data_IF_290410203561
#
_entry.id   IF_290410203561
#
_cell.length_a   1.000
_cell.length_b   1.000
_cell.length_c   1.000
_cell.angle_alpha   90.00
_cell.angle_beta   90.00
_cell.angle_gamma   90.00
#
_symmetry.space_group_name_H-M   'P 1'
#
loop_
_entity.id
_entity.type
_entity.pdbx_description
1 polymer ?
#
# COMPACT_ATOMS: atom_id res chain seq x y z
N UNK A 1 30.42 6.28 26.78
CA UNK A 1 30.55 6.55 25.32
C UNK A 1 29.57 7.32 24.30
N UNK A 2 28.54 8.31 25.12
CA UNK A 2 27.96 8.94 24.72
C UNK A 2 28.53 10.32 24.64
N UNK A 3 29.46 10.95 25.44
CA UNK A 3 30.42 12.19 25.24
C UNK A 3 31.00 12.47 24.04
N UNK A 4 31.49 11.78 23.11
CA UNK A 4 32.30 11.85 21.85
C UNK A 4 30.78 12.55 21.12
N UNK A 5 29.47 11.94 20.96
CA UNK A 5 28.40 12.30 19.99
C UNK A 5 27.78 13.74 20.16
N UNK A 6 28.38 14.30 21.54
CA UNK A 6 27.48 15.40 21.71
C UNK A 6 28.70 16.89 20.96
N UNK A 7 28.03 17.31 20.37
CA UNK A 7 28.69 18.85 19.64
C UNK A 7 29.02 19.45 20.81
N UNK A 8 30.41 20.17 20.33
CA UNK A 8 31.27 20.73 21.51
C UNK A 8 30.73 22.24 21.26
N UNK A 9 30.16 22.83 20.79
CA UNK A 9 29.69 23.79 21.01
C UNK A 9 28.28 24.04 21.53
N UNK A 10 28.39 25.36 21.86
CA UNK A 10 26.79 25.78 22.79
C UNK A 10 25.58 25.68 21.91
N UNK A 11 25.83 26.63 20.84
CA UNK A 11 24.86 26.15 19.17
C UNK A 11 24.49 24.83 19.08
N UNK A 12 25.35 24.20 19.10
CA UNK A 12 25.41 22.86 18.50
C UNK A 12 24.29 22.03 19.79
N UNK A 13 25.13 21.92 20.75
CA UNK A 13 24.03 20.99 21.63
C UNK A 13 22.11 22.04 21.87
N UNK A 14 22.45 23.46 21.97
CA UNK A 14 21.11 23.72 21.83
C UNK A 14 19.94 23.19 20.75
N UNK A 15 20.82 23.27 19.59
CA UNK A 15 20.12 22.40 17.96
C UNK A 15 19.79 21.11 17.84
N UNK A 16 20.80 20.60 18.95
CA UNK A 16 20.17 19.02 19.47
C UNK A 16 19.46 18.81 20.31
N UNK A 17 19.06 19.73 20.86
CA UNK A 17 18.27 19.64 22.42
C UNK A 17 16.47 20.08 21.68
N UNK A 18 16.65 21.21 20.89
CA UNK A 18 15.06 21.56 20.21
C UNK A 18 15.22 20.27 18.89
N UNK A 19 16.09 19.90 17.88
CA UNK A 19 15.69 19.26 16.78
C UNK A 19 15.20 17.73 16.96
N UNK A 20 15.85 17.30 17.84
CA UNK A 20 16.16 15.49 18.07
C UNK A 20 14.66 15.43 18.57
N UNK A 21 13.62 16.45 19.97
CA UNK A 21 12.48 15.59 19.94
C UNK A 21 11.58 15.97 18.69
N UNK A 22 11.89 16.58 17.91
CA UNK A 22 10.90 17.10 16.82
C UNK A 22 11.18 16.14 15.71
N UNK A 23 12.28 15.85 15.48
CA UNK A 23 12.44 14.19 14.55
C UNK A 23 12.00 13.24 15.40
N UNK A 24 12.44 12.69 16.65
CA UNK A 24 11.95 11.59 17.13
C UNK A 24 9.94 11.66 16.86
N UNK A 25 9.71 13.08 16.95
CA UNK A 25 8.19 12.74 17.37
C UNK A 25 7.48 12.16 15.89
N UNK A 26 8.19 13.06 14.75
CA UNK A 26 7.93 12.89 13.63
C UNK A 26 8.04 12.12 12.88
N UNK A 27 9.24 10.81 13.55
CA UNK A 27 9.49 9.77 13.28
C UNK A 27 8.19 8.48 13.90
N UNK A 28 8.15 8.63 14.88
CA UNK A 28 6.89 8.01 15.06
C UNK A 28 5.48 8.09 14.56
N UNK A 29 5.44 9.86 14.34
CA UNK A 29 4.03 9.94 14.01
C UNK A 29 3.89 9.37 12.28
N UNK A 30 5.09 9.26 11.95
CA UNK A 30 5.37 8.53 10.22
C UNK A 30 4.77 6.96 10.66
N UNK A 31 5.52 6.37 11.34
CA UNK A 31 5.26 4.43 11.46
C UNK A 31 3.72 4.30 11.87
N UNK A 32 3.55 5.23 13.02
CA UNK A 32 2.28 4.89 13.47
C UNK A 32 1.07 5.41 12.34
N UNK A 33 1.07 6.35 11.69
CA UNK A 33 0.40 6.87 10.77
C UNK A 33 -0.07 5.82 9.52
N UNK A 34 1.51 5.67 8.98
CA UNK A 34 1.86 4.64 7.67
C UNK A 34 0.71 3.13 8.01
N UNK A 35 1.69 2.51 9.19
CA UNK A 35 0.92 1.04 9.57
C UNK A 35 -0.32 0.78 9.97
N UNK A 36 -1.02 2.01 10.33
CA UNK A 36 -2.32 2.35 10.74
C UNK A 36 -3.30 2.62 9.23
N UNK A 37 -3.31 3.63 8.88
CA UNK A 37 -3.36 3.81 7.51
C UNK A 37 -3.74 3.05 6.42
N UNK A 38 -2.08 2.53 6.15
CA UNK A 38 -1.94 1.51 5.21
C UNK A 38 -3.02 0.13 5.09
N UNK A 39 -3.10 -0.49 6.37
CA UNK A 39 -3.67 -1.90 6.09
C UNK A 39 -5.24 -1.59 6.29
N UNK A 40 -5.31 -0.39 6.62
CA UNK A 40 -7.05 -0.06 6.89
C UNK A 40 -7.57 0.19 5.23
N UNK A 41 -6.70 0.83 4.37
CA UNK A 41 -6.80 0.96 2.85
C UNK A 41 -6.46 -0.09 2.13
N UNK A 42 -5.69 -0.98 2.13
CA UNK A 42 -5.71 -2.30 2.12
C UNK A 42 -6.67 -3.05 2.25
N UNK A 43 -7.18 -3.48 3.45
CA UNK A 43 -8.40 -3.80 4.14
C UNK A 43 -9.46 -3.40 3.02
N UNK A 44 -9.84 -2.29 2.72
CA UNK A 44 -10.67 -2.32 2.16
C UNK A 44 -11.06 -2.28 0.68
N UNK A 45 -10.05 -1.73 0.23
CA UNK A 45 -9.42 -1.89 -0.94
C UNK A 45 -9.85 -3.27 -1.86
N UNK A 46 -9.28 -4.51 -1.08
CA UNK A 46 -9.31 -6.14 -0.95
C UNK A 46 -11.00 -5.98 -0.57
N UNK A 47 -11.47 -5.87 0.28
CA UNK A 47 -12.90 -5.76 0.50
C UNK A 47 -13.62 -5.89 -0.92
N UNK A 48 -13.55 -4.29 -1.25
CA UNK A 48 -14.56 -3.65 -2.05
C UNK A 48 -14.11 -4.81 -3.54
N UNK A 49 -12.82 -5.23 -4.34
CA UNK A 49 -12.85 -6.21 -5.25
C UNK A 49 -13.26 -7.28 -5.07
N UNK A 50 -12.83 -8.09 -3.62
CA UNK A 50 -13.66 -9.50 -3.31
C UNK A 50 -15.06 -9.38 -3.88
N UNK A 51 -15.63 -8.49 -3.05
CA UNK A 51 -17.20 -8.30 -3.22
C UNK A 51 -18.08 -7.97 -4.74
N UNK A 52 -16.88 -7.55 -5.34
CA UNK A 52 -17.17 -7.41 -7.05
C UNK A 52 -17.33 -8.69 -7.63
N UNK A 53 -15.95 -9.45 -7.31
CA UNK A 53 -15.35 -10.62 -7.93
C UNK A 53 -16.80 -11.27 -7.30
N UNK A 54 -17.10 -11.91 -6.18
CA UNK A 54 -17.84 -12.47 -5.77
C UNK A 54 -19.63 -12.44 -6.76
N UNK A 55 -19.47 -11.28 -6.67
CA UNK A 55 -20.92 -11.20 -7.69
C UNK A 55 -21.18 -11.26 -8.87
N UNK A 56 -19.67 -10.90 -9.46
CA UNK A 56 -19.40 -11.62 -10.85
C UNK A 56 -19.42 -13.01 -11.34
N UNK A 57 -18.58 -13.43 -10.28
CA UNK A 57 -18.52 -15.05 -10.06
C UNK A 57 -20.36 -15.63 -9.76
N UNK A 58 -20.75 -14.94 -8.81
CA UNK A 58 -22.15 -15.59 -8.96
C UNK A 58 -23.19 -15.66 -10.00
N UNK A 59 -23.25 -14.19 -10.78
CA UNK A 59 -23.94 -13.74 -12.13
C UNK A 59 -23.22 -15.17 -13.13
N UNK A 60 -21.76 -15.10 -13.16
CA UNK A 60 -21.03 -15.94 -14.49
C UNK A 60 -21.50 -17.56 -14.23
N UNK A 61 -22.16 -17.94 -13.15
CA UNK A 61 -22.36 -19.52 -12.55
C UNK A 61 -23.36 -20.00 -12.56
N UNK A 62 -24.62 -18.65 -12.64
CA UNK A 62 -25.88 -18.59 -12.43
C UNK A 62 -26.28 -18.55 -14.14
N UNK A 63 -26.01 -17.47 -15.09
CA UNK A 63 -25.91 -17.28 -16.11
C UNK A 63 -25.12 -17.13 -17.25
N UNK A 64 -25.28 -18.21 -18.33
CA UNK A 64 -24.01 -18.15 -19.19
C UNK A 64 -23.70 -16.53 -19.48
N UNK A 65 -22.73 -16.34 -19.54
CA UNK A 65 -21.80 -14.65 -19.60
C UNK A 65 -21.82 -14.38 -20.68
N UNK A 66 -22.33 -13.81 -21.51
CA UNK A 66 -22.57 -13.54 -23.03
C UNK A 66 -21.24 -12.23 -23.27
N UNK A 67 -20.68 -12.27 -24.23
CA UNK A 67 -19.08 -11.22 -24.80
C UNK A 67 -19.66 -9.61 -24.04
N UNK A 68 -21.27 -9.44 -24.44
CA UNK A 68 -21.91 -8.32 -23.79
C UNK A 68 -21.54 -7.93 -22.49
N UNK A 69 -21.70 -8.86 -21.63
CA UNK A 69 -21.76 -8.50 -20.48
C UNK A 69 -20.42 -8.72 -20.12
N UNK A 70 -19.66 -9.50 -20.33
CA UNK A 70 -17.98 -9.65 -20.19
C UNK A 70 -17.33 -7.98 -20.30
N UNK A 71 -17.67 -7.28 -21.62
CA UNK A 71 -17.23 -5.82 -21.82
C UNK A 71 -17.62 -4.67 -20.55
N UNK A 72 -19.23 -5.47 -20.27
CA UNK A 72 -20.17 -4.27 -19.43
C UNK A 72 -18.86 -4.25 -18.22
N UNK A 73 -18.54 -5.68 -17.04
CA UNK A 73 -17.66 -5.72 -16.31
C UNK A 73 -16.10 -5.15 -16.39
N UNK A 74 -15.45 -5.17 -17.68
CA UNK A 74 -14.70 -4.60 -17.99
C UNK A 74 -14.60 -3.18 -17.75
N UNK A 75 -15.83 -2.28 -18.47
CA UNK A 75 -16.32 -1.04 -18.57
C UNK A 75 -16.22 0.01 -17.27
N UNK A 76 -17.02 -0.97 -16.49
CA UNK A 76 -17.26 -0.47 -15.23
C UNK A 76 -15.93 -1.21 -14.05
N UNK A 77 -15.70 -1.92 -13.80
CA UNK A 77 -14.77 -2.74 -12.81
C UNK A 77 -13.38 -2.78 -13.37
N UNK A 78 -13.20 -2.91 -14.51
CA UNK A 78 -11.87 -3.10 -14.95
C UNK A 78 -11.22 -3.97 -15.07
N UNK A 79 -12.29 -5.15 -14.81
CA UNK A 79 -12.61 -6.87 -14.28
C UNK A 79 -12.66 -7.51 -15.88
N UNK A 80 -11.69 -8.38 -16.15
CA UNK A 80 -11.87 -8.94 -17.38
C UNK A 80 -12.23 -10.47 -16.99
N UNK A 81 -12.97 -11.23 -17.42
CA UNK A 81 -13.49 -12.30 -17.02
C UNK A 81 -13.95 -13.46 -18.26
N UNK A 82 -13.21 -14.68 -18.26
CA UNK A 82 -13.35 -15.41 -19.03
C UNK A 82 -12.93 -17.08 -18.42
N UNK A 83 -13.23 -18.10 -19.52
CA UNK A 83 -13.02 -19.55 -18.81
C UNK A 83 -11.99 -19.93 -19.44
N UNK A 84 -11.05 -20.78 -18.53
CA UNK A 84 -9.67 -21.31 -19.34
C UNK A 84 -9.84 -22.79 -18.36
N UNK A 85 -9.41 -23.61 -19.29
CA UNK A 85 -9.57 -25.15 -18.39
C UNK A 85 -7.93 -25.60 -18.07
N UNK A 86 -6.68 -24.67 -18.26
CA UNK A 86 -5.66 -24.81 -17.62
C UNK A 86 -5.04 -23.49 -17.96
N UNK A 87 -5.22 -22.41 -16.80
CA UNK A 87 -4.30 -21.56 -16.94
C UNK A 87 -2.72 -21.91 -16.42
N UNK A 88 -1.75 -21.87 -17.56
CA UNK A 88 -0.31 -21.80 -17.38
C UNK A 88 0.29 -20.70 -16.24
N UNK A 89 -0.59 -20.28 -15.94
CA UNK A 89 0.18 -19.06 -14.39
C UNK A 89 -0.28 -20.05 -13.69
N UNK A 90 -1.07 -20.96 -12.97
CA UNK A 90 -1.23 -21.66 -12.09
C UNK A 90 0.35 -22.70 -11.89
N UNK A 91 0.55 -23.34 -12.93
CA UNK A 91 1.37 -24.52 -12.68
C UNK A 91 3.17 -23.01 -12.54
N UNK A 92 3.07 -21.89 -13.06
CA UNK A 92 4.29 -21.39 -12.80
C UNK A 92 4.70 -20.29 -11.80
N UNK A 93 3.80 -20.20 -10.92
CA UNK A 93 3.43 -19.16 -10.12
C UNK A 93 2.40 -19.54 -8.91
N UNK A 94 2.95 -21.08 -7.94
CA UNK A 94 2.81 -21.22 -6.53
C UNK A 94 3.71 -20.64 -5.77
N UNK A 95 4.59 -19.33 -6.86
CA UNK A 95 5.36 -18.22 -6.04
C UNK A 95 4.17 -17.74 -4.88
N UNK A 96 4.50 -17.89 -4.05
CA UNK A 96 4.07 -17.27 -2.38
C UNK A 96 4.65 -15.87 -2.41
N UNK A 97 3.73 -14.81 -3.33
CA UNK A 97 4.07 -13.62 -3.26
C UNK A 97 3.57 -13.34 -2.21
N UNK A 98 4.30 -13.13 -1.20
CA UNK A 98 4.33 -13.01 0.14
C UNK A 98 4.45 -11.10 0.18
N UNK A 99 3.40 -10.64 -0.68
CA UNK A 99 2.95 -9.42 -0.50
C UNK A 99 2.53 -8.83 0.23
N UNK A 100 2.16 -7.67 1.27
CA UNK A 100 1.20 -7.42 2.10
C UNK A 100 -0.30 -7.11 1.49
N UNK A 101 0.07 -6.93 0.24
CA UNK A 101 -1.47 -6.87 -0.49
C UNK A 101 -1.91 -7.78 -0.82
N UNK A 102 -1.24 -8.85 -1.66
CA UNK A 102 -1.69 -9.94 -2.03
C UNK A 102 -2.24 -10.77 -0.92
N UNK A 103 -1.17 -11.11 0.38
CA UNK A 103 -2.61 -11.72 1.43
C UNK A 103 -3.18 -11.11 2.21
N UNK A 104 -3.45 -9.82 2.34
CA UNK A 104 -4.94 -8.78 2.38
C UNK A 104 -5.78 -9.27 1.77
N UNK A 105 -5.66 -9.28 0.46
CA UNK A 105 -6.29 -9.35 -0.69
C UNK A 105 -7.17 -11.29 -0.50
N UNK A 106 -5.94 -11.87 -0.52
CA UNK A 106 -6.78 -13.43 0.15
C UNK A 106 -7.02 -13.65 0.94
N UNK A 107 -6.97 -13.08 2.01
CA UNK A 107 -7.84 -13.50 3.38
C UNK A 107 -8.99 -12.32 3.19
N UNK A 108 -9.25 -11.38 2.64
CA UNK A 108 -10.73 -11.02 1.95
C UNK A 108 -11.38 -11.85 1.18
N UNK A 109 -10.94 -12.23 0.23
CA UNK A 109 -11.65 -13.20 -0.65
C UNK A 109 -12.18 -14.56 -0.40
N UNK A 110 -11.00 -15.17 0.36
CA UNK A 110 -11.68 -16.36 1.41
C UNK A 110 -13.09 -16.45 2.02
N UNK A 111 -13.24 -15.08 2.63
CA UNK A 111 -14.79 -14.78 3.15
C UNK A 111 -15.45 -14.75 2.67
N UNK A 112 -15.43 -14.55 1.12
CA UNK A 112 -16.86 -14.74 0.05
C UNK A 112 -16.91 -15.67 -0.67
N UNK A 113 -15.72 -16.33 -0.99
CA UNK A 113 -15.15 -17.44 -1.95
C UNK A 113 -15.37 -19.16 -1.13
N UNK A 114 -15.59 -19.83 -1.36
CA UNK A 114 -15.68 -21.49 -0.68
C UNK A 114 -15.30 -21.75 -1.46
N UNK A 115 -14.87 -21.72 -2.81
CA UNK A 115 -14.38 -22.55 -3.74
C UNK A 115 -12.58 -22.53 -3.70
N UNK A 116 -12.02 -23.36 -4.20
CA UNK A 116 -10.29 -22.99 -4.35
C UNK A 116 -9.69 -21.92 -5.01
N UNK A 117 -8.77 -21.09 -5.07
CA UNK A 117 -8.52 -20.19 -6.02
C UNK A 117 -7.31 -20.10 -5.86
N UNK A 118 -6.70 -19.73 -6.89
CA UNK A 118 -5.20 -19.05 -7.17
C UNK A 118 -5.12 -17.86 -7.70
N UNK A 119 -4.13 -17.39 -7.14
CA UNK A 119 -3.44 -15.74 -7.15
C UNK A 119 -2.08 -15.42 -7.92
N UNK A 120 -2.33 -14.76 -9.04
CA UNK A 120 -0.58 -14.71 -9.50
C UNK A 120 -1.17 -13.00 -9.71
N UNK A 121 0.92 -12.84 -10.28
CA UNK A 121 0.78 -11.18 -10.23
C UNK A 121 1.96 -11.25 -11.56
N UNK A 122 1.37 -10.56 -12.78
CA UNK A 122 2.47 -10.38 -13.81
C UNK A 122 2.41 -8.94 -14.45
N UNK A 123 3.53 -8.48 -14.28
CA UNK A 123 3.68 -7.08 -14.62
C UNK A 123 2.84 -6.29 -13.41
N UNK A 124 1.71 -5.18 -14.00
CA UNK A 124 0.90 -4.68 -13.19
C UNK A 124 -0.62 -5.10 -12.78
N UNK A 125 -0.57 -6.43 -13.37
CA UNK A 125 -1.88 -7.43 -13.55
C UNK A 125 -1.72 -8.01 -12.59
N UNK A 126 -2.93 -8.42 -12.22
CA UNK A 126 -3.63 -9.41 -11.43
C UNK A 126 -4.73 -10.50 -11.86
N UNK A 127 -4.24 -11.89 -11.80
CA UNK A 127 -4.78 -13.20 -12.21
C UNK A 127 -5.39 -13.63 -11.11
N UNK A 128 -6.62 -13.62 -11.03
CA UNK A 128 -7.40 -14.53 -10.03
C UNK A 128 -8.20 -15.83 -10.84
N UNK A 129 -7.59 -17.39 -11.02
CA UNK A 129 -8.22 -18.65 -11.01
C UNK A 129 -9.04 -19.04 -10.09
N UNK A 130 -10.32 -19.11 -9.93
CA UNK A 130 -11.49 -20.12 -9.02
C UNK A 130 -11.95 -21.45 -9.96
N UNK A 131 -11.77 -22.75 -9.36
CA UNK A 131 -12.07 -23.98 -9.51
C UNK A 131 -13.53 -23.32 -10.08
N UNK A 132 -13.83 -23.81 -10.94
CA UNK A 132 -15.38 -24.38 -11.41
C UNK A 132 -15.94 -25.27 -12.35
N UNK A 133 -16.07 -26.36 -11.57
CA UNK A 133 -16.44 -27.65 -12.20
C UNK A 133 -14.86 -28.14 -12.81
N UNK A 134 -14.92 -28.62 -14.33
CA UNK A 134 -13.60 -28.77 -14.45
C UNK A 134 -13.02 -27.93 -15.28
N UNK A 135 -13.09 -26.77 -14.84
CA UNK A 135 -12.65 -25.35 -15.52
C UNK A 135 -12.50 -23.85 -14.73
N UNK A 136 -11.70 -23.22 -15.00
CA UNK A 136 -11.47 -22.08 -13.85
C UNK A 136 -11.76 -20.58 -14.82
N UNK A 137 -12.73 -19.88 -13.74
CA UNK A 137 -13.29 -18.53 -14.26
C UNK A 137 -12.27 -18.04 -13.86
N UNK A 138 -11.62 -16.51 -14.58
CA UNK A 138 -10.44 -16.55 -14.68
C UNK A 138 -10.88 -14.72 -14.67
N UNK A 139 -10.49 -14.10 -12.98
CA UNK A 139 -10.13 -13.02 -13.47
C UNK A 139 -9.46 -11.94 -13.28
N UNK A 140 -9.15 -11.12 -14.52
CA UNK A 140 -7.75 -10.16 -15.02
C UNK A 140 -8.39 -8.92 -14.87
N UNK A 141 -7.24 -8.23 -13.70
CA UNK A 141 -7.46 -6.50 -13.58
C UNK A 141 -6.46 -5.99 -12.84
N UNK A 142 -6.28 -4.71 -13.14
CA UNK A 142 -5.07 -3.86 -12.22
C UNK A 142 -4.62 -3.95 -10.70
N UNK A 143 -3.30 -3.94 -10.81
CA UNK A 143 -2.72 -4.27 -9.31
C UNK A 143 -3.42 -2.74 -8.64
N UNK A 144 -3.56 -1.60 -8.79
CA UNK A 144 -3.91 -0.32 -8.88
C UNK A 144 -5.25 -0.58 -8.05
N UNK A 145 -6.07 -1.88 -8.06
CA UNK A 145 -7.53 -1.90 -7.57
C UNK A 145 -7.75 -2.17 -6.29
N UNK A 146 -6.24 -3.16 -5.82
CA UNK A 146 -6.11 -3.91 -4.54
C UNK A 146 -4.91 -3.00 -3.75
N UNK A 147 -4.42 -2.38 -4.69
CA UNK A 147 -2.65 -2.01 -3.92
C UNK A 147 -3.06 -0.35 -4.39
N UNK A 148 -3.01 0.65 -3.48
CA UNK A 148 -2.57 2.21 -4.03
C UNK A 148 -1.58 2.86 -4.13
N UNK A 149 -1.05 3.18 -5.12
CA UNK A 149 0.42 3.82 -5.57
C UNK A 149 0.09 4.79 -4.87
N UNK A 150 -0.37 5.46 -4.12
CA UNK A 150 -0.16 7.02 -3.89
C UNK A 150 0.47 7.03 -2.51
N UNK A 151 1.41 5.93 -1.87
CA UNK A 151 1.64 6.17 -0.43
C UNK A 151 2.92 6.80 -0.42
N UNK A 152 3.40 7.14 -1.82
CA UNK A 152 4.50 7.77 -1.92
C UNK A 152 4.09 9.42 -2.20
N UNK A 153 3.42 9.61 -2.25
CA UNK A 153 2.84 10.94 -1.96
C UNK A 153 2.75 11.63 -0.86
N UNK A 154 2.21 10.71 0.45
CA UNK A 154 1.99 10.75 1.41
C UNK A 154 3.67 11.10 2.19
N UNK A 155 4.45 10.10 1.62
CA UNK A 155 5.55 9.79 2.96
C UNK A 155 6.36 11.40 2.15
N UNK A 156 6.40 11.24 0.86
CA UNK A 156 7.21 12.82 0.25
C UNK A 156 6.86 14.12 1.09
N UNK A 157 5.60 14.01 1.09
CA UNK A 157 4.52 15.00 1.93
C UNK A 157 5.29 15.16 3.31
N UNK A 158 5.29 14.46 3.83
CA UNK A 158 5.76 14.27 5.21
C UNK A 158 7.14 14.34 5.28
N UNK A 159 7.92 14.22 4.59
CA UNK A 159 9.79 14.34 4.36
C UNK A 159 9.83 15.55 4.17
N UNK A 160 9.46 16.04 3.05
CA UNK A 160 9.49 17.78 3.03
C UNK A 160 8.73 18.27 4.27
N UNK A 161 7.60 18.37 4.74
CA UNK A 161 7.55 18.97 5.81
C UNK A 161 8.11 19.05 6.82
N UNK A 162 8.78 17.95 7.13
CA UNK A 162 9.80 17.99 8.16
C UNK A 162 11.07 18.71 8.21
N UNK A 163 11.50 18.58 6.97
CA UNK A 163 12.91 19.52 6.06
C UNK A 163 12.31 21.16 6.57
N UNK A 164 11.11 21.33 6.44
CA UNK A 164 10.82 22.42 6.33
C UNK A 164 10.70 23.13 7.58
N UNK A 165 10.13 22.18 8.47
CA UNK A 165 10.46 22.65 10.32
C UNK A 165 11.71 22.88 10.43
N UNK A 166 12.57 21.68 10.36
CA UNK A 166 14.07 21.69 10.44
C UNK A 166 14.82 23.04 10.17
N UNK A 167 14.47 23.04 9.01
CA UNK A 167 15.43 24.47 8.11
C UNK A 167 14.88 25.84 9.42
N UNK A 168 12.77 25.80 9.53
CA UNK A 168 13.00 27.03 10.25
C UNK A 168 13.16 26.80 11.94
N UNK A 169 13.23 25.94 12.41
CA UNK A 169 13.63 25.69 14.20
C UNK A 169 15.37 26.13 13.81
N UNK A 170 16.06 25.77 12.82
CA UNK A 170 17.69 26.33 12.24
C UNK A 170 17.58 27.23 12.15
N UNK A 171 17.13 28.04 12.09
CA UNK A 171 17.26 29.26 11.64
C UNK A 171 16.82 30.28 12.51
N UNK A 172 15.66 29.99 13.23
CA UNK A 172 15.19 30.27 15.04
C UNK A 172 16.47 30.58 15.58
N UNK A 173 17.26 29.48 16.00
CA UNK A 173 18.03 29.19 16.34
C UNK A 173 19.37 29.51 16.39
N UNK A 174 19.51 29.88 14.79
CA UNK A 174 20.97 30.27 14.59
C UNK A 174 21.06 32.22 14.99
N UNK A 175 19.65 32.92 15.15
CA UNK A 175 19.73 33.81 15.19
C UNK A 175 19.53 34.50 16.19
N UNK A 176 18.96 33.83 17.28
CA UNK A 176 18.88 33.82 18.82
C UNK A 176 20.18 33.59 19.55
N UNK A 177 21.15 32.66 18.78
CA UNK A 177 22.83 32.07 19.52
C UNK A 177 23.67 33.53 18.98
N UNK A 178 23.13 34.13 18.38
CA UNK A 178 24.41 35.26 17.59
C UNK A 178 24.54 36.22 18.36
N UNK A 179 23.22 37.03 19.15
CA UNK A 179 23.63 38.05 19.92
C UNK A 179 24.53 37.71 20.87
N UNK A 180 24.50 36.35 21.41
CA UNK A 180 24.98 35.78 23.21
C UNK A 180 26.23 35.64 22.76
N UNK A 181 27.11 35.19 21.65
CA UNK A 181 28.34 35.39 21.35
C UNK A 181 28.81 36.62 20.91
N UNK A 182 28.42 37.37 21.10
CA UNK A 182 29.12 38.65 21.26
C UNK A 182 29.12 39.88 22.38
N UNK A 183 28.51 39.05 23.45
CA UNK A 183 28.46 39.80 24.74
C UNK A 183 29.34 38.59 25.98
N UNK A 184 29.83 37.53 24.93
CA UNK A 184 31.30 36.66 25.38
C UNK A 184 32.59 37.17 25.00
#
# INVERSE_FOLDING_TARGET
MLRNFLPKSLLGRTILIVLFPIIAFQIILLTYYYNSLWERTLNRLSRSVSMEINMIYDNFTTEQVDETQNKKFYDYYLINVYLNDSPDFIERENIKSESPVISSFRGELSSYIDEDFFISKLDDLIFLAISFEDTFVVFEFPEDRINTSRNHVFISWQVTSTIILVLIAYLFLKNQVKPIRTLA
#
